data_IF_948406394816
#
_entry.id   IF_948406394816
#
_cell.length_a   1.000
_cell.length_b   1.000
_cell.length_c   1.000
_cell.angle_alpha   90.00
_cell.angle_beta   90.00
_cell.angle_gamma   90.00
#
_symmetry.space_group_name_H-M   'P 1'
#
loop_
_entity.id
_entity.type
_entity.pdbx_description
1 polymer ?
#
# COMPACT_ATOMS: atom_id res chain seq x y z
N UNK A 1 4.57 -12.01 -6.97
CA UNK A 1 5.10 -12.53 -5.89
C UNK A 1 6.65 -13.26 -6.21
N UNK A 2 6.86 -13.67 -8.13
CA UNK A 2 7.93 -14.48 -8.46
C UNK A 2 9.03 -13.41 -8.19
N UNK A 3 8.92 -12.03 -8.02
CA UNK A 3 10.38 -11.48 -8.29
C UNK A 3 10.66 -10.98 -7.19
N UNK A 4 10.25 -11.44 -6.12
CA UNK A 4 10.91 -10.85 -4.78
C UNK A 4 12.21 -12.11 -4.59
N UNK A 5 12.57 -11.27 -4.40
CA UNK A 5 14.61 -12.01 -4.31
C UNK A 5 15.37 -11.03 -3.90
N UNK A 6 16.60 -12.14 -3.54
CA UNK A 6 17.93 -11.03 -3.33
C UNK A 6 18.93 -10.93 -4.84
N UNK A 7 18.83 -9.65 -5.24
CA UNK A 7 19.67 -9.73 -7.26
C UNK A 7 20.78 -8.90 -6.66
N UNK A 8 21.33 -9.72 -7.33
CA UNK A 8 22.93 -9.18 -7.67
C UNK A 8 23.58 -8.12 -9.28
N UNK A 9 23.79 -6.91 -8.78
CA UNK A 9 24.01 -6.28 -9.59
C UNK A 9 25.72 -6.41 -9.84
N UNK A 10 26.11 -6.64 -11.09
CA UNK A 10 28.09 -6.92 -11.72
C UNK A 10 27.89 -5.65 -12.43
N UNK A 11 28.65 -4.52 -11.98
CA UNK A 11 29.75 -3.68 -13.50
C UNK A 11 31.06 -4.43 -13.23
N UNK A 12 31.19 -4.70 -14.60
CA UNK A 12 32.75 -4.56 -14.67
C UNK A 12 32.97 -3.57 -15.99
N UNK A 13 34.33 -3.43 -15.49
CA UNK A 13 35.13 -2.28 -16.17
C UNK A 13 36.52 -2.77 -16.94
N UNK A 14 37.78 -2.39 -17.22
CA UNK A 14 38.57 -2.56 -17.72
C UNK A 14 39.88 -3.08 -16.86
N UNK A 15 39.35 -1.71 -15.60
CA UNK A 15 40.32 -1.98 -14.10
C UNK A 15 39.22 -3.40 -13.51
N UNK A 16 38.51 -3.73 -13.12
CA UNK A 16 38.04 -4.89 -12.10
C UNK A 16 36.59 -4.72 -12.19
N UNK A 17 35.79 -5.39 -11.57
CA UNK A 17 34.54 -6.19 -11.56
C UNK A 17 34.06 -5.43 -10.31
N UNK A 18 32.89 -4.97 -9.59
CA UNK A 18 32.34 -4.94 -8.56
C UNK A 18 31.36 -5.90 -8.29
N UNK A 19 30.54 -6.05 -6.96
CA UNK A 19 28.75 -6.39 -7.28
C UNK A 19 28.26 -5.87 -5.87
N UNK A 20 27.27 -5.37 -6.39
CA UNK A 20 26.25 -4.66 -5.15
C UNK A 20 25.21 -5.52 -4.91
N UNK A 21 24.48 -6.08 -4.12
CA UNK A 21 23.55 -6.76 -3.72
C UNK A 21 21.93 -6.05 -3.24
N UNK A 22 20.88 -6.16 -3.77
CA UNK A 22 19.92 -5.50 -4.10
C UNK A 22 18.70 -6.56 -3.51
N UNK A 23 18.22 -6.41 -2.10
CA UNK A 23 16.70 -7.21 -1.84
C UNK A 23 15.52 -6.51 -2.50
N UNK A 24 14.87 -7.40 -3.20
CA UNK A 24 13.63 -6.51 -3.61
C UNK A 24 12.47 -7.18 -3.48
N UNK A 25 11.62 -6.72 -2.50
CA UNK A 25 10.55 -7.11 -1.95
C UNK A 25 9.17 -6.65 -2.75
N UNK A 26 8.44 -7.50 -3.24
CA UNK A 26 7.28 -6.85 -4.09
C UNK A 26 6.35 -6.91 -3.29
N UNK A 27 5.74 -5.58 -2.91
CA UNK A 27 4.23 -5.32 -2.56
C UNK A 27 3.04 -5.11 -3.59
N UNK A 28 2.24 -5.69 -2.71
CA UNK A 28 0.65 -5.30 -3.62
C UNK A 28 0.03 -4.42 -3.23
N UNK A 29 -0.89 -3.93 -3.84
CA UNK A 29 -1.80 -2.85 -3.25
C UNK A 29 -2.41 -3.35 -1.98
N UNK A 30 -2.67 -2.36 -0.89
CA UNK A 30 -3.79 -2.91 0.16
C UNK A 30 -5.23 -3.00 -0.43
N UNK A 31 -5.59 -4.44 0.07
CA UNK A 31 -7.28 -4.72 -0.57
C UNK A 31 -7.70 -3.45 -0.36
N UNK A 32 -9.30 -3.10 -1.02
CA UNK A 32 -10.06 -1.83 -0.42
C UNK A 32 -10.50 -2.03 1.26
N UNK A 33 -10.78 -1.34 1.92
CA UNK A 33 -11.17 -1.37 3.68
C UNK A 33 -12.06 -2.37 3.62
N UNK A 34 -12.79 -2.93 5.03
CA UNK A 34 -13.58 -4.03 4.83
C UNK A 34 -15.30 -3.75 5.23
N UNK A 35 -15.99 -3.93 4.71
CA UNK A 35 -17.94 -3.20 4.56
C UNK A 35 -17.92 -1.66 4.13
N UNK A 36 -19.09 -2.08 3.83
CA UNK A 36 -19.89 -0.57 3.66
C UNK A 36 -19.24 0.14 4.78
N UNK A 37 -18.98 1.55 4.39
CA UNK A 37 -18.60 2.69 5.46
C UNK A 37 -19.83 3.44 6.22
N UNK A 38 -19.50 2.73 7.00
CA UNK A 38 -20.72 2.75 8.47
C UNK A 38 -20.67 4.36 8.70
N UNK A 39 -21.87 5.22 8.89
CA UNK A 39 -22.61 6.12 9.42
C UNK A 39 -22.90 6.42 10.53
N UNK A 40 -21.81 6.98 11.43
CA UNK A 40 -21.85 6.70 12.63
C UNK A 40 -22.61 7.81 13.50
N UNK A 41 -22.45 9.09 12.87
CA UNK A 41 -23.40 10.60 13.25
C UNK A 41 -23.15 11.14 11.98
N UNK A 42 -24.91 11.57 11.99
CA UNK A 42 -24.75 13.00 10.94
C UNK A 42 -25.06 13.81 11.70
N UNK A 43 -24.42 14.98 11.85
CA UNK A 43 -24.76 16.55 12.02
C UNK A 43 -25.17 17.50 10.67
N UNK A 44 -25.46 18.66 10.49
CA UNK A 44 -25.47 19.53 10.04
C UNK A 44 -24.43 19.90 9.18
N UNK A 45 -23.39 19.99 10.15
CA UNK A 45 -21.94 20.34 9.66
C UNK A 45 -20.48 19.72 9.64
N UNK A 46 -21.34 18.15 10.27
CA UNK A 46 -20.33 17.38 10.06
C UNK A 46 -21.12 16.07 10.10
N UNK A 47 -19.74 14.77 9.48
CA UNK A 47 -20.56 13.55 9.34
C UNK A 47 -19.24 12.50 10.17
N UNK A 48 -19.71 11.87 10.97
CA UNK A 48 -18.60 10.85 11.74
C UNK A 48 -18.75 9.33 10.67
N UNK A 49 -17.93 8.88 10.31
CA UNK A 49 -17.66 7.64 9.68
C UNK A 49 -17.11 6.53 10.13
N UNK A 50 -17.43 5.47 10.09
CA UNK A 50 -16.31 4.49 10.15
C UNK A 50 -16.21 3.21 9.23
N UNK A 51 -15.14 2.77 9.27
CA UNK A 51 -14.82 1.43 8.58
C UNK A 51 -14.08 -0.01 8.85
N UNK A 52 -14.36 -1.12 8.22
CA UNK A 52 -12.87 -2.06 9.21
C UNK A 52 -11.75 -1.85 8.15
N UNK A 53 -10.73 -2.19 9.14
CA UNK A 53 -9.55 -2.66 7.61
C UNK A 53 -9.14 -3.31 6.45
N UNK A 54 -8.71 -3.64 5.72
CA UNK A 54 -8.56 -4.77 4.85
C UNK A 54 -7.92 -5.91 5.28
N UNK A 55 -9.03 -6.97 4.60
CA UNK A 55 -8.11 -8.40 5.48
C UNK A 55 -7.18 -8.25 4.58
N UNK A 56 -6.36 -8.03 3.73
CA UNK A 56 -4.80 -8.00 3.13
C UNK A 56 -4.25 -6.90 2.80
N UNK A 57 -2.93 -6.57 3.88
CA UNK A 57 -2.38 -5.31 3.17
C UNK A 57 -0.97 -5.32 1.96
N UNK A 58 -1.39 -6.50 1.20
CA UNK A 58 -0.52 -6.48 0.34
C UNK A 58 0.93 -6.84 0.44
N UNK A 59 1.38 -6.66 1.69
CA UNK A 59 2.90 -7.09 2.38
C UNK A 59 3.26 -6.10 2.99
N UNK A 60 2.84 -4.87 3.38
CA UNK A 60 3.64 -3.73 4.01
C UNK A 60 1.98 -3.06 5.32
N UNK A 61 2.74 -2.19 5.96
CA UNK A 61 1.85 -1.83 6.80
C UNK A 61 1.20 -0.86 6.11
N UNK A 62 -0.08 -0.86 6.68
CA UNK A 62 -1.16 0.52 6.04
C UNK A 62 -0.60 1.86 6.61
N UNK A 63 0.06 2.74 5.77
CA UNK A 63 -0.44 4.28 6.05
C UNK A 63 -1.26 4.83 6.57
N UNK A 64 -2.09 5.10 5.31
CA UNK A 64 -3.03 6.15 5.90
C UNK A 64 -4.36 5.35 4.97
N UNK A 65 -5.78 6.14 5.55
CA UNK A 65 -7.02 5.73 4.46
C UNK A 65 -7.04 7.37 3.63
N UNK A 66 -7.74 7.27 2.15
CA UNK A 66 -8.51 8.20 1.28
C UNK A 66 -9.76 8.41 1.95
N UNK A 67 -10.69 9.55 2.45
CA UNK A 67 -11.78 9.79 2.59
C UNK A 67 -12.16 10.47 1.15
N UNK A 68 -13.40 9.93 0.34
CA UNK A 68 -14.25 10.49 -0.45
C UNK A 68 -15.60 10.80 -0.34
N UNK A 69 -16.01 12.17 -0.58
CA UNK A 69 -16.96 12.94 -0.44
C UNK A 69 -17.82 12.80 -1.68
N UNK A 70 -18.75 12.80 -2.10
CA UNK A 70 -19.85 13.13 -3.42
C UNK A 70 -21.21 13.33 -2.79
N UNK A 71 -21.49 14.62 -3.13
CA UNK A 71 -22.54 15.41 -3.32
C UNK A 71 -23.56 14.70 -4.46
N UNK A 72 -24.85 14.51 -3.80
CA UNK A 72 -26.26 13.88 -5.19
C UNK A 72 -26.98 15.71 -5.15
N UNK A 73 -26.43 15.86 -6.36
CA UNK A 73 -27.30 17.13 -7.19
C UNK A 73 -28.77 16.16 -7.64
#
# INVERSE_FOLDING_TARGET
>A
REHSGQYSVIASNIAGKCTGEVAVVVLERPDPPTGPVKIDEVSSDYVIISWEPPEYTGGCQLDNYIVEKRETT
#
